data_IF_251795466228
#
_entry.id   IF_251795466228
#
_cell.length_a   1.000
_cell.length_b   1.000
_cell.length_c   1.000
_cell.angle_alpha   90.00
_cell.angle_beta   90.00
_cell.angle_gamma   90.00
#
_symmetry.space_group_name_H-M   'P 1'
#
loop_
_entity.id
_entity.type
_entity.pdbx_description
1 polymer ?
#
# COMPACT_ATOMS: atom_id res chain seq x y z
N UNK A 1 14.99 16.24 13.55
CA UNK A 1 14.08 16.36 13.73
C UNK A 1 12.74 15.60 13.61
N UNK A 2 11.74 15.35 14.89
CA UNK A 2 10.86 14.33 14.81
C UNK A 2 9.80 15.19 14.76
N UNK A 3 8.22 14.50 14.32
CA UNK A 3 7.18 14.67 14.72
C UNK A 3 6.15 13.60 15.30
N UNK A 4 5.59 13.65 16.58
CA UNK A 4 4.65 12.65 17.09
C UNK A 4 3.47 12.80 16.59
N UNK A 5 3.01 11.43 16.52
CA UNK A 5 1.96 10.95 16.07
C UNK A 5 1.06 9.97 16.78
N UNK A 6 -0.41 10.08 17.09
CA UNK A 6 -1.02 9.05 17.40
C UNK A 6 -1.73 8.17 15.97
N UNK A 7 -1.34 7.19 15.58
CA UNK A 7 -2.09 6.12 14.72
C UNK A 7 -2.36 4.67 15.40
N UNK A 8 -3.52 4.49 14.85
CA UNK A 8 -4.55 3.55 15.71
C UNK A 8 -4.44 3.25 17.06
N UNK A 9 -3.95 4.63 18.10
CA UNK A 9 -3.95 4.90 19.82
C UNK A 9 -2.56 4.58 19.79
N UNK A 10 -1.64 4.42 19.02
CA UNK A 10 -0.07 4.24 19.02
C UNK A 10 0.29 5.65 18.88
N UNK A 11 0.96 6.24 19.73
CA UNK A 11 1.96 7.20 19.60
C UNK A 11 3.61 6.57 19.08
N UNK A 12 3.85 7.52 18.11
CA UNK A 12 5.09 7.23 17.15
C UNK A 12 5.62 8.15 16.78
N UNK A 13 7.05 8.81 16.73
CA UNK A 13 7.49 9.33 16.36
C UNK A 13 8.23 9.18 14.83
N UNK A 14 7.64 10.20 13.74
CA UNK A 14 8.31 10.11 12.73
C UNK A 14 9.53 11.09 11.80
N UNK A 15 10.41 10.80 11.81
CA UNK A 15 11.32 11.20 11.36
C UNK A 15 10.81 12.29 10.10
N UNK A 16 11.46 13.41 10.54
CA UNK A 16 10.95 14.58 9.41
C UNK A 16 11.91 14.81 8.34
N UNK A 17 11.45 14.11 7.17
CA UNK A 17 12.94 14.63 5.47
C UNK A 17 11.81 15.67 5.23
N UNK A 18 13.33 16.23 4.65
CA UNK A 18 12.51 17.51 3.25
C UNK A 18 12.72 16.68 1.96
N UNK A 19 11.65 17.38 1.38
CA UNK A 19 11.37 16.43 0.32
C UNK A 19 11.47 18.12 -1.04
N UNK A 20 11.15 19.24 -0.71
CA UNK A 20 11.97 19.86 -1.82
C UNK A 20 12.12 21.08 -0.81
N UNK A 21 12.31 22.44 -1.31
CA UNK A 21 12.56 24.03 -0.51
C UNK A 21 11.26 23.92 0.36
N UNK A 22 10.09 23.66 0.03
CA UNK A 22 9.22 24.25 0.69
C UNK A 22 8.26 23.22 1.43
N UNK A 23 9.04 21.85 1.29
CA UNK A 23 7.87 20.48 1.65
C UNK A 23 8.74 19.53 2.29
N UNK A 24 8.82 19.13 3.75
CA UNK A 24 8.62 18.38 4.71
C UNK A 24 7.37 17.47 4.82
N UNK A 25 7.89 16.04 5.27
CA UNK A 25 7.38 14.85 5.14
C UNK A 25 7.73 14.08 6.54
N UNK A 26 6.64 13.96 6.99
CA UNK A 26 6.52 12.58 8.49
C UNK A 26 6.71 11.33 7.68
N UNK A 27 8.36 10.89 7.75
CA UNK A 27 8.43 9.02 7.16
C UNK A 27 7.44 8.35 8.15
N UNK A 28 6.96 7.37 7.42
CA UNK A 28 5.94 6.70 7.83
C UNK A 28 6.76 5.11 7.32
N UNK A 29 7.50 4.29 8.43
CA UNK A 29 7.61 3.59 7.63
C UNK A 29 7.23 1.96 8.83
N UNK A 30 6.54 1.39 8.49
CA UNK A 30 5.68 0.22 8.80
C UNK A 30 6.74 -0.77 9.43
N UNK A 31 8.12 -0.48 7.76
CA UNK A 31 8.97 -2.21 8.16
C UNK A 31 9.56 -2.70 9.94
N UNK A 32 8.99 -3.37 10.38
CA UNK A 32 10.12 -4.07 11.62
C UNK A 32 9.11 -3.59 12.94
N UNK A 33 7.52 -2.68 12.54
CA UNK A 33 6.41 -2.23 13.60
C UNK A 33 5.28 -3.39 13.68
N UNK A 34 5.83 -3.94 14.52
CA UNK A 34 4.92 -5.25 14.30
C UNK A 34 3.19 -5.01 14.92
N UNK A 35 3.35 -4.12 16.20
CA UNK A 35 2.47 -3.66 16.95
C UNK A 35 1.32 -2.48 16.43
N UNK A 36 2.16 -1.68 15.58
CA UNK A 36 1.28 -0.89 15.12
C UNK A 36 0.64 -1.81 13.75
N UNK A 37 1.53 -2.28 12.82
CA UNK A 37 1.20 -3.14 12.01
C UNK A 37 -0.29 -4.16 12.20
N UNK A 38 -0.27 -4.43 12.87
CA UNK A 38 -1.68 -5.33 13.88
C UNK A 38 -2.62 -4.10 14.13
N UNK A 39 -2.47 -3.34 14.86
CA UNK A 39 -3.45 -2.44 15.27
C UNK A 39 -3.74 -1.27 14.20
N UNK A 40 -3.15 -1.41 12.78
CA UNK A 40 -3.75 -0.33 11.79
C UNK A 40 -4.75 -1.23 11.24
N UNK A 41 -4.31 -2.62 11.14
CA UNK A 41 -4.67 -3.36 10.22
C UNK A 41 -6.38 -3.93 11.18
N UNK A 42 -6.24 -3.97 12.11
CA UNK A 42 -7.78 -3.59 12.94
C UNK A 42 -8.61 -3.15 12.79
N UNK A 43 -7.87 -1.33 13.35
CA UNK A 43 -9.08 -0.58 12.57
C UNK A 43 -9.02 -0.29 11.16
N UNK A 44 -8.07 -0.47 10.53
CA UNK A 44 -9.01 -0.67 9.02
C UNK A 44 -9.96 -1.15 8.79
N UNK A 45 -9.84 -2.56 9.04
CA UNK A 45 -10.94 -3.62 8.74
C UNK A 45 -11.99 -3.26 9.32
N UNK A 46 -12.21 -2.74 10.65
CA UNK A 46 -13.47 -1.73 11.19
C UNK A 46 -14.17 -1.23 10.37
N UNK A 47 -13.61 -0.68 9.38
CA UNK A 47 -14.10 0.49 8.14
C UNK A 47 -13.97 0.29 6.60
N UNK A 48 -13.49 -1.27 6.48
CA UNK A 48 -13.75 -1.89 5.40
C UNK A 48 -15.25 -1.74 4.56
N UNK A 49 -15.13 -1.92 3.45
CA UNK A 49 -16.46 -2.04 3.33
C UNK A 49 -16.77 -3.47 2.77
N UNK A 50 -17.73 -4.14 2.12
CA UNK A 50 -17.58 -5.61 2.06
C UNK A 50 -16.58 -5.61 0.61
N UNK A 51 -15.81 -6.57 0.37
CA UNK A 51 -14.74 -6.62 -0.98
C UNK A 51 -14.53 -8.41 -1.27
N UNK A 52 -14.34 -8.61 -1.77
CA UNK A 52 -13.78 -10.20 -1.87
C UNK A 52 -12.24 -10.10 -1.68
N UNK A 53 -11.61 -9.25 -2.62
CA UNK A 53 -9.75 -9.18 -2.39
C UNK A 53 -9.44 -7.74 -1.80
N UNK A 54 -8.21 -8.22 -1.75
CA UNK A 54 -7.34 -7.08 -1.12
C UNK A 54 -6.09 -6.79 -1.93
N UNK A 55 -5.76 -5.58 -2.30
CA UNK A 55 -4.56 -5.33 -3.19
C UNK A 55 -3.75 -4.43 -2.62
N UNK A 56 -2.55 -3.86 -2.76
CA UNK A 56 -1.58 -2.92 -2.25
C UNK A 56 -0.52 -2.87 -3.28
N UNK A 57 0.07 -1.22 -4.02
CA UNK A 57 0.84 -0.96 -5.06
C UNK A 57 1.66 -1.17 -4.95
N UNK A 58 2.98 -1.46 -3.43
CA UNK A 58 4.08 -1.68 -3.53
C UNK A 58 4.87 -1.83 -1.81
N UNK A 59 5.76 -2.62 -2.10
CA UNK A 59 6.47 -3.00 -0.71
C UNK A 59 6.08 -2.24 0.14
N UNK A 60 5.92 -1.32 0.53
CA UNK A 60 6.01 -0.87 2.12
C UNK A 60 4.72 -1.21 2.66
N UNK A 61 3.81 -1.32 1.89
CA UNK A 61 2.24 -1.79 2.43
C UNK A 61 1.96 -3.25 2.54
N UNK A 62 3.19 -4.05 1.86
CA UNK A 62 2.99 -5.28 2.57
C UNK A 62 3.10 -5.42 3.90
N UNK A 63 3.29 -5.03 4.41
CA UNK A 63 2.99 -5.87 6.05
C UNK A 63 1.76 -5.32 6.76
N UNK A 64 1.18 -4.49 6.50
CA UNK A 64 -0.34 -4.15 6.37
C UNK A 64 -1.32 -5.10 5.69
N UNK A 65 -1.32 -5.33 4.38
CA UNK A 65 -1.99 -5.83 3.59
C UNK A 65 -2.08 -7.39 3.79
N UNK A 66 -0.63 -8.12 4.36
CA UNK A 66 -0.47 -9.52 4.86
C UNK A 66 -1.60 -9.16 6.48
N UNK A 67 -0.85 -8.53 7.12
CA UNK A 67 -2.08 -8.32 8.12
C UNK A 67 -3.42 -8.13 8.17
N UNK A 68 -3.72 -7.44 7.16
CA UNK A 68 -5.37 -7.31 6.91
C UNK A 68 -6.21 -8.19 6.78
N UNK A 69 -5.36 -9.47 5.66
CA UNK A 69 -5.74 -10.63 5.04
C UNK A 69 -5.57 -11.72 6.26
N UNK A 70 -4.80 -11.77 6.99
CA UNK A 70 -4.33 -12.72 8.32
C UNK A 70 -5.49 -12.46 9.24
N UNK A 71 -6.15 -10.83 9.44
CA UNK A 71 -6.86 -10.87 10.23
C UNK A 71 -8.32 -11.00 10.22
N UNK A 72 -8.74 -10.90 8.85
CA UNK A 72 -9.97 -10.88 7.92
C UNK A 72 -10.35 -12.40 7.65
N UNK A 73 -9.25 -13.39 7.47
CA UNK A 73 -9.65 -14.69 7.22
C UNK A 73 -9.61 -14.72 5.66
N UNK A 74 -8.70 -13.48 5.11
CA UNK A 74 -8.49 -13.78 3.39
C UNK A 74 -8.03 -14.79 3.07
N UNK A 75 -8.20 -15.60 2.08
CA UNK A 75 -7.22 -16.77 1.57
C UNK A 75 -5.94 -15.81 0.93
N UNK A 76 -6.69 -15.67 0.34
CA UNK A 76 -5.21 -14.40 -1.31
C UNK A 76 -5.52 -13.03 -0.64
N UNK A 77 -4.38 -12.29 -1.08
CA UNK A 77 -4.34 -11.19 -1.66
C UNK A 77 -3.35 -11.20 -2.44
N UNK A 78 -3.60 -9.78 -3.79
CA UNK A 78 -3.49 -9.13 -4.37
C UNK A 78 -1.95 -7.91 -4.19
N UNK A 79 -0.88 -7.98 -4.99
CA UNK A 79 -0.01 -7.06 -5.08
C UNK A 79 0.74 -6.82 -6.32
N UNK A 80 0.60 -5.37 -6.66
CA UNK A 80 0.83 -4.69 -7.56
C UNK A 80 2.50 -4.53 -7.53
N UNK A 81 3.23 -4.43 -8.62
CA UNK A 81 4.85 -4.00 -8.58
C UNK A 81 4.81 -2.96 -9.49
N UNK A 82 6.29 -2.29 -9.14
CA UNK A 82 7.26 -1.14 -10.03
C UNK A 82 7.80 -1.95 -11.14
N UNK A 83 8.15 -3.43 -10.86
CA UNK A 83 9.13 -4.14 -12.26
C UNK A 83 8.06 -5.97 -12.16
N UNK A 84 8.28 -5.88 -13.63
CA UNK A 84 8.22 -7.34 -14.04
C UNK A 84 8.98 -8.41 -13.38
N UNK A 85 8.73 -9.44 -12.72
CA UNK A 85 9.39 -10.95 -11.88
C UNK A 85 9.48 -11.76 -12.72
N UNK A 86 10.16 -12.28 -12.64
CA UNK A 86 10.74 -13.90 -13.86
C UNK A 86 10.06 -14.69 -13.79
N UNK A 87 9.48 -14.85 -12.35
CA UNK A 87 8.35 -16.01 -12.21
C UNK A 87 6.63 -15.51 -12.57
N UNK A 88 6.64 -14.62 -13.40
CA UNK A 88 5.11 -13.63 -13.57
C UNK A 88 4.62 -14.23 -15.25
N UNK A 89 3.45 -14.55 -15.16
CA UNK A 89 2.76 -15.17 -16.53
C UNK A 89 2.79 -14.37 -17.98
N UNK A 90 3.02 -13.21 -17.58
CA UNK A 90 2.39 -11.86 -17.81
C UNK A 90 2.75 -10.68 -17.28
N UNK A 91 2.30 -9.68 -17.83
CA UNK A 91 2.48 -8.86 -17.09
C UNK A 91 0.68 -7.36 -17.96
N UNK A 92 0.02 -7.36 -16.83
CA UNK A 92 -0.94 -6.39 -16.88
C UNK A 92 -0.42 -5.05 -16.58
N UNK A 93 0.08 -3.42 -17.38
CA UNK A 93 0.77 -2.69 -16.48
C UNK A 93 0.07 -1.24 -17.13
N UNK A 94 0.25 -0.68 -16.25
CA UNK A 94 -0.19 1.02 -16.47
C UNK A 94 1.28 2.23 -15.94
N UNK A 95 1.08 3.37 -16.54
CA UNK A 95 1.70 4.24 -16.21
C UNK A 95 1.60 4.81 -15.38
N UNK A 96 2.41 5.06 -14.22
CA UNK A 96 1.65 6.19 -13.66
C UNK A 96 2.74 7.30 -13.06
N UNK A 97 2.45 8.71 -13.58
CA UNK A 97 3.66 10.13 -13.51
C UNK A 97 2.97 10.43 -12.11
N UNK A 98 3.67 10.49 -11.45
CA UNK A 98 3.51 11.37 -9.74
C UNK A 98 4.01 12.60 -9.81
N UNK A 99 3.53 13.36 -9.15
CA UNK A 99 4.45 15.21 -9.53
C UNK A 99 5.72 14.70 -8.56
N UNK A 100 5.93 14.10 -7.68
CA UNK A 100 6.99 13.78 -6.75
C UNK A 100 8.13 13.21 -6.94
N UNK A 101 7.66 12.96 -8.14
CA UNK A 101 8.85 11.59 -8.62
C UNK A 101 9.38 12.07 -10.18
N UNK A 102 10.62 12.08 -10.63
CA UNK A 102 11.64 12.47 -11.76
C UNK A 102 11.01 11.60 -12.72
N UNK A 103 10.78 10.24 -12.64
CA UNK A 103 10.48 9.09 -13.38
C UNK A 103 9.21 9.03 -14.04
N UNK A 104 8.61 8.35 -14.95
CA UNK A 104 7.34 7.53 -15.11
C UNK A 104 7.75 5.89 -14.10
N UNK A 105 6.35 5.82 -13.26
CA UNK A 105 6.44 4.66 -12.43
C UNK A 105 5.74 3.72 -13.28
N UNK A 106 6.20 2.55 -12.97
CA UNK A 106 4.75 1.47 -13.96
C UNK A 106 4.38 0.48 -12.40
N UNK A 107 2.75 0.44 -13.05
CA UNK A 107 2.06 -0.51 -11.78
C UNK A 107 2.12 -1.56 -12.68
N UNK A 108 2.70 -3.10 -11.93
CA UNK A 108 2.29 -4.11 -13.16
C UNK A 108 1.40 -5.12 -11.99
N UNK A 109 0.88 -5.66 -12.85
CA UNK A 109 -0.33 -7.27 -11.53
C UNK A 109 0.35 -8.17 -13.06
N UNK A 110 0.51 -9.50 -12.69
CA UNK A 110 0.42 -10.58 -13.22
C UNK A 110 -0.99 -10.37 -14.02
N UNK A 111 -0.55 -11.31 -15.42
CA UNK A 111 -1.80 -11.54 -16.27
C UNK A 111 -3.07 -12.33 -15.28
N UNK A 112 -2.21 -13.54 -14.49
CA UNK A 112 -3.31 -14.72 -13.64
C UNK A 112 -4.07 -14.18 -12.91
N UNK A 113 -3.16 -13.21 -12.21
CA UNK A 113 -4.14 -12.52 -11.23
C UNK A 113 -5.36 -11.25 -11.94
N UNK A 114 -5.16 -10.47 -12.92
CA UNK A 114 -5.82 -9.84 -13.59
C UNK A 114 -6.74 -10.51 -13.61
N UNK A 115 -7.01 -11.97 -14.39
CA UNK A 115 -8.16 -12.83 -14.44
C UNK A 115 -8.88 -12.97 -13.13
N UNK A 116 -8.02 -13.25 -12.38
CA UNK A 116 -8.91 -13.81 -10.98
C UNK A 116 -9.94 -12.34 -10.11
N UNK A 117 -9.06 -11.39 -10.73
CA UNK A 117 -9.90 -9.95 -9.73
C UNK A 117 -10.79 -9.59 -10.85
N UNK A 118 -10.88 -9.72 -11.75
CA UNK A 118 -11.88 -9.28 -12.82
C UNK A 118 -13.39 -9.50 -12.41
N UNK A 119 -14.00 -8.26 -12.23
CA UNK A 119 -15.37 -8.05 -11.56
C UNK A 119 -15.58 -8.60 -10.40
N UNK A 120 -14.55 -8.59 -9.31
CA UNK A 120 -14.49 -8.30 -8.12
C UNK A 120 -14.45 -7.25 -7.42
N UNK A 121 -14.81 -6.87 -5.96
CA UNK A 121 -14.85 -6.20 -5.33
C UNK A 121 -13.66 -5.78 -4.93
N UNK A 122 -12.79 -4.76 -5.35
CA UNK A 122 -11.35 -4.84 -4.73
C UNK A 122 -11.37 -3.86 -3.59
N UNK A 123 -10.76 -4.15 -2.47
CA UNK A 123 -10.21 -3.56 -1.53
C UNK A 123 -8.77 -2.63 -1.82
N UNK A 124 -8.46 -1.87 -1.84
CA UNK A 124 -7.19 -1.22 -2.24
C UNK A 124 -6.77 -0.25 -1.37
N UNK A 125 -5.43 -1.13 -0.59
CA UNK A 125 -5.02 0.11 0.71
C UNK A 125 -3.66 0.40 0.41
N UNK A 126 -3.08 1.03 1.64
CA UNK A 126 -1.65 1.37 0.91
C UNK A 126 -1.14 2.26 2.35
N UNK A 127 -0.17 2.42 3.03
CA UNK A 127 0.97 2.39 4.02
C UNK A 127 0.73 4.79 4.12
N UNK A 128 1.07 4.84 2.92
CA UNK A 128 0.54 6.65 2.95
C UNK A 128 0.00 6.74 1.82
N UNK A 129 -1.22 7.21 1.33
CA UNK A 129 -1.97 8.01 0.55
C UNK A 129 -1.69 9.23 0.77
N UNK A 130 -1.10 10.07 -0.48
CA UNK A 130 -0.68 11.64 -0.83
C UNK A 130 -1.26 12.05 -1.98
N UNK A 131 -0.77 12.29 -2.76
CA UNK A 131 -1.98 12.77 -4.32
C UNK A 131 -2.67 11.78 -4.81
N UNK A 132 -2.60 10.48 -4.62
CA UNK A 132 -3.58 9.71 -4.73
C UNK A 132 -3.27 8.86 -6.20
N UNK A 133 -2.15 9.00 -6.83
CA UNK A 133 -2.05 9.01 -8.43
C UNK A 133 -1.30 7.69 -8.24
N UNK A 134 -0.81 6.87 -7.32
CA UNK A 134 -0.64 5.20 -7.51
C UNK A 134 -2.04 4.50 -7.36
N UNK A 135 -3.00 5.22 -6.29
CA UNK A 135 -4.30 4.48 -6.00
C UNK A 135 -5.08 4.58 -7.32
N UNK A 136 -4.98 5.87 -8.14
CA UNK A 136 -6.05 5.96 -9.10
C UNK A 136 -5.59 5.29 -10.72
N UNK A 137 -4.30 4.76 -10.65
CA UNK A 137 -3.67 3.40 -11.93
C UNK A 137 -4.03 2.48 -11.77
#
# INVERSE_FOLDING_TARGET
>A
MTYEMDIAGLKRELPICKVTDDLYIGAFVMFGDVELTVHCAAELLKRAPEYDYLIAPEAKAIPLLYEMARQSGAEKYFLARKTAKAYMSGVFEVNVKSITTAAVQRLIIDSADAEQIRGKRMLILDDVISTGESLRA
#
